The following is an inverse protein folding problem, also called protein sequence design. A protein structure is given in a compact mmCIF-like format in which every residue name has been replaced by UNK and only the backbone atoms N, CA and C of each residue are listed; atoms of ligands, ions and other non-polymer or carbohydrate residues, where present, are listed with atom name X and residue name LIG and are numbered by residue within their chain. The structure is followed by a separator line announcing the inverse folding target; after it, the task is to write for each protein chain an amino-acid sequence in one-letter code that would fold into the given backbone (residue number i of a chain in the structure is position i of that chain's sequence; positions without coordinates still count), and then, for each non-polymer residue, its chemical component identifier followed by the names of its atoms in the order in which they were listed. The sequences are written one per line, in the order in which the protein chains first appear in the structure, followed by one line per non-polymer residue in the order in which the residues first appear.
data_IF_550272042570
#
_entry.id   IF_550272042570
#
_cell.length_a   1.000
_cell.length_b   1.000
_cell.length_c   1.000
_cell.angle_alpha   90.00
_cell.angle_beta   90.00
_cell.angle_gamma   90.00
#
_symmetry.space_group_name_H-M   'P 1'
#
loop_
_entity.id
_entity.type
_entity.pdbx_description
1 polymer ?
#
# COMPACT_ATOMS: atom_id res chain seq x y z
N UNK A 1 -47.44 32.59 -35.64
CA UNK A 1 -47.93 32.23 -34.25
C UNK A 1 -49.15 31.15 -34.35
N UNK A 2 -48.02 29.69 -33.78
CA UNK A 2 -48.93 28.89 -34.03
C UNK A 2 -49.52 28.67 -32.54
N UNK A 3 -50.78 28.91 -32.89
CA UNK A 3 -51.76 28.91 -32.25
C UNK A 3 -52.35 27.78 -30.25
N UNK A 4 -53.45 28.41 -30.27
CA UNK A 4 -53.07 27.15 -28.42
C UNK A 4 -52.72 25.95 -28.59
N UNK A 5 -52.71 25.06 -29.54
CA UNK A 5 -52.36 23.68 -29.94
C UNK A 5 -50.97 23.30 -29.80
N UNK A 6 -50.20 24.48 -30.01
CA UNK A 6 -48.68 24.27 -29.57
C UNK A 6 -48.38 24.53 -28.34
N UNK A 7 -49.13 25.24 -27.51
CA UNK A 7 -49.17 25.87 -26.22
C UNK A 7 -49.16 23.70 -25.31
N UNK A 8 -50.19 23.35 -25.60
CA UNK A 8 -50.90 22.24 -24.78
C UNK A 8 -50.11 20.97 -25.51
N UNK A 9 -49.19 21.08 -26.66
CA UNK A 9 -47.83 20.38 -26.52
C UNK A 9 -46.67 20.33 -26.08
N UNK A 10 -46.11 21.46 -25.82
CA UNK A 10 -45.19 22.07 -25.12
C UNK A 10 -45.26 21.44 -23.34
N UNK A 11 -46.42 22.02 -22.99
CA UNK A 11 -47.10 21.80 -21.91
C UNK A 11 -47.14 20.09 -21.70
N UNK A 12 -47.50 19.51 -22.17
CA UNK A 12 -47.60 17.70 -22.56
C UNK A 12 -45.88 17.79 -22.65
N UNK A 13 -45.21 17.76 -23.29
CA UNK A 13 -43.67 17.11 -23.46
C UNK A 13 -43.49 17.56 -21.61
N UNK A 14 -43.34 18.86 -21.52
CA UNK A 14 -42.95 18.97 -20.22
C UNK A 14 -43.22 18.33 -18.90
N UNK A 15 -44.45 18.42 -18.98
CA UNK A 15 -44.54 16.93 -17.85
C UNK A 15 -44.67 15.64 -18.15
N UNK A 16 -44.58 15.27 -19.50
CA UNK A 16 -44.04 13.82 -19.33
C UNK A 16 -42.67 13.47 -19.78
N UNK A 17 -41.54 14.16 -20.40
CA UNK A 17 -40.47 13.74 -20.33
C UNK A 17 -39.83 13.65 -18.80
N UNK A 18 -39.87 14.45 -18.37
CA UNK A 18 -39.41 14.11 -16.83
C UNK A 18 -40.21 13.27 -16.21
N UNK A 19 -41.14 12.90 -16.46
CA UNK A 19 -42.03 11.42 -16.19
C UNK A 19 -41.35 10.51 -16.11
N UNK A 20 -41.32 10.28 -17.90
CA UNK A 20 -40.79 9.50 -18.51
C UNK A 20 -39.38 8.82 -18.12
N UNK A 21 -38.72 9.95 -17.63
CA UNK A 21 -37.62 9.52 -17.16
C UNK A 21 -37.05 9.39 -15.60
N UNK A 22 -38.30 9.62 -15.12
CA UNK A 22 -38.30 9.11 -13.98
C UNK A 22 -38.78 7.66 -13.70
N UNK A 23 -39.87 7.37 -14.75
CA UNK A 23 -40.11 6.06 -14.49
C UNK A 23 -39.03 4.96 -15.41
N UNK A 24 -38.32 5.21 -16.45
CA UNK A 24 -37.69 4.71 -16.85
C UNK A 24 -36.36 4.42 -16.00
N UNK A 25 -35.34 5.53 -15.53
CA UNK A 25 -34.14 5.47 -14.46
C UNK A 25 -34.44 5.23 -13.26
N UNK A 26 -35.90 5.15 -13.04
CA UNK A 26 -36.23 5.07 -11.37
C UNK A 26 -36.17 3.43 -10.98
N UNK A 27 -36.68 2.69 -11.84
CA UNK A 27 -36.65 1.23 -12.07
C UNK A 27 -35.67 0.77 -10.87
N UNK A 28 -36.00 -0.02 -10.09
CA UNK A 28 -34.58 -0.73 -8.99
C UNK A 28 -33.64 -1.44 -9.92
N UNK A 29 -34.68 -2.32 -11.16
CA UNK A 29 -33.90 -3.16 -11.48
C UNK A 29 -32.72 -2.60 -12.51
N UNK A 30 -33.16 -1.34 -13.05
CA UNK A 30 -31.81 -0.49 -14.39
C UNK A 30 -30.90 -0.18 -13.09
N UNK A 31 -31.02 0.23 -11.77
CA UNK A 31 -29.89 0.95 -10.69
C UNK A 31 -29.15 -0.30 -10.64
N UNK A 32 -29.31 -1.19 -10.12
CA UNK A 32 -29.02 -2.87 -9.74
C UNK A 32 -28.60 -2.93 -10.76
N UNK A 33 -28.38 -3.28 -11.92
CA UNK A 33 -28.16 -3.62 -13.59
C UNK A 33 -26.73 -2.94 -14.22
N UNK A 34 -26.77 -1.20 -13.80
CA UNK A 34 -25.86 -0.94 -14.38
C UNK A 34 -25.49 0.42 -13.22
N UNK A 35 -25.93 0.39 -12.20
CA UNK A 35 -25.20 1.47 -11.23
C UNK A 35 -24.38 0.63 -10.17
N UNK A 36 -24.68 -0.29 -9.50
CA UNK A 36 -24.12 -1.41 -8.88
C UNK A 36 -22.85 -1.55 -9.64
N UNK A 37 -22.93 -2.04 -10.71
CA UNK A 37 -21.11 -3.14 -10.97
C UNK A 37 -20.56 -2.15 -11.47
N UNK A 38 -20.92 -0.14 -11.86
CA UNK A 38 -19.76 0.50 -11.96
C UNK A 38 -19.31 0.74 -11.04
N UNK A 39 -19.93 1.21 -9.55
CA UNK A 39 -19.69 0.84 -7.91
C UNK A 39 -18.33 0.18 -7.86
N UNK A 40 -18.46 -1.08 -8.18
CA UNK A 40 -17.49 -2.08 -7.99
C UNK A 40 -16.15 -1.32 -8.92
N UNK A 41 -16.20 -1.39 -10.06
CA UNK A 41 -15.38 -0.54 -10.60
C UNK A 41 -14.24 0.34 -10.18
N UNK A 42 -14.97 1.53 -9.48
CA UNK A 42 -14.38 2.41 -9.07
C UNK A 42 -14.03 2.61 -7.65
N UNK A 43 -14.74 1.70 -6.87
CA UNK A 43 -14.30 1.76 -5.77
C UNK A 43 -13.45 0.64 -5.21
N UNK A 44 -12.44 -0.18 -4.79
CA UNK A 44 -12.12 -0.33 -3.90
C UNK A 44 -12.66 -1.75 -3.31
N UNK A 45 -12.85 -3.06 -3.32
CA UNK A 45 -13.76 -3.81 -2.88
C UNK A 45 -13.32 -4.06 -1.26
N UNK A 46 -14.49 -4.02 -0.58
CA UNK A 46 -14.34 -4.01 0.40
C UNK A 46 -13.33 -5.18 1.18
N UNK A 47 -13.09 -6.75 0.34
CA UNK A 47 -12.73 -7.55 0.90
C UNK A 47 -11.25 -7.19 0.64
N UNK A 48 -10.60 -6.71 -0.06
CA UNK A 48 -9.51 -5.89 -0.62
C UNK A 48 -8.67 -5.27 0.21
N UNK A 49 -9.86 -4.65 0.96
CA UNK A 49 -9.24 -3.10 1.84
C UNK A 49 -9.08 -3.94 3.32
N UNK A 50 -7.92 -3.23 4.24
CA UNK A 50 -7.17 -4.10 5.07
C UNK A 50 -7.96 -3.35 6.34
N UNK A 51 -8.56 -4.56 7.06
CA UNK A 51 -9.04 -4.33 8.20
C UNK A 51 -8.76 -4.59 9.13
N UNK A 52 -8.54 -3.65 10.10
CA UNK A 52 -7.70 -3.26 11.57
C UNK A 52 -8.70 -4.54 12.35
N UNK A 53 -7.86 -5.19 12.83
CA UNK A 53 -8.19 -6.51 14.07
C UNK A 53 -9.16 -5.61 15.10
N UNK A 54 -10.06 -5.96 15.05
CA UNK A 54 -11.37 -5.38 16.04
C UNK A 54 -11.53 -6.17 17.61
N UNK A 55 -11.62 -7.59 17.33
CA UNK A 55 -11.51 -8.25 18.43
C UNK A 55 -10.55 -8.92 19.01
N UNK A 56 -10.17 -9.36 20.52
CA UNK A 56 -8.95 -9.77 20.73
C UNK A 56 -8.52 -11.02 20.72
N UNK A 57 -9.23 -12.04 19.61
CA UNK A 57 -9.05 -13.15 18.61
C UNK A 57 -7.72 -12.68 17.54
N UNK A 58 -8.81 -11.49 16.82
CA UNK A 58 -8.18 -11.10 15.58
C UNK A 58 -6.35 -10.39 15.85
N UNK A 59 -6.46 -9.78 16.98
CA UNK A 59 -5.26 -9.18 17.59
C UNK A 59 -3.87 -10.42 17.89
N UNK A 60 -4.42 -11.56 18.09
CA UNK A 60 -3.84 -12.28 18.56
C UNK A 60 -2.96 -12.92 16.97
N UNK A 61 -3.89 -13.58 15.92
CA UNK A 61 -3.21 -13.43 14.95
C UNK A 61 -2.23 -13.34 14.13
N UNK A 62 -2.81 -11.46 13.85
CA UNK A 62 -2.53 -10.32 13.70
C UNK A 62 -1.14 -10.51 13.92
N UNK A 63 -0.87 -10.34 15.21
CA UNK A 63 0.70 -10.55 16.05
C UNK A 63 1.39 -11.64 15.56
N UNK A 64 0.73 -12.55 15.51
CA UNK A 64 1.55 -14.23 14.81
C UNK A 64 2.09 -13.73 13.43
N UNK A 65 1.00 -13.58 12.47
CA UNK A 65 1.20 -13.02 11.06
C UNK A 65 2.86 -11.92 11.00
N UNK A 66 2.46 -10.77 12.08
CA UNK A 66 4.09 -10.12 12.02
C UNK A 66 5.20 -10.34 13.02
N UNK A 67 4.53 -11.87 13.47
CA UNK A 67 6.44 -12.37 13.83
C UNK A 67 6.57 -13.37 13.57
N UNK A 68 5.84 -13.82 12.21
CA UNK A 68 6.64 -14.31 11.42
C UNK A 68 7.12 -13.81 9.90
N UNK A 69 6.73 -12.83 9.60
CA UNK A 69 6.68 -11.45 8.94
C UNK A 69 8.71 -11.39 9.60
N UNK A 70 8.64 -11.08 10.39
CA UNK A 70 9.64 -10.76 10.98
C UNK A 70 11.23 -11.97 10.52
N UNK A 71 10.57 -13.17 11.09
CA UNK A 71 11.64 -14.23 11.15
C UNK A 71 11.78 -14.44 9.42
N UNK A 72 10.92 -13.94 9.09
CA UNK A 72 11.27 -14.56 7.14
C UNK A 72 12.02 -13.41 6.82
N UNK A 73 11.95 -12.03 6.95
CA UNK A 73 12.81 -11.42 6.28
C UNK A 73 14.04 -11.44 7.06
N UNK A 74 14.57 -11.80 8.36
CA UNK A 74 15.79 -11.84 9.21
C UNK A 74 16.63 -13.26 8.39
N UNK A 75 15.51 -13.68 7.99
CA UNK A 75 16.05 -15.30 6.71
C UNK A 75 16.61 -15.13 5.91
N UNK A 76 16.16 -14.07 5.26
CA UNK A 76 16.38 -13.64 3.90
C UNK A 76 17.41 -12.68 3.88
N UNK A 77 17.63 -11.74 5.00
CA UNK A 77 19.20 -11.17 5.35
C UNK A 77 20.30 -11.88 4.97
N UNK A 78 20.34 -13.38 6.26
CA UNK A 78 21.03 -14.25 6.07
C UNK A 78 21.39 -14.69 5.25
N UNK A 79 20.57 -15.31 4.42
CA UNK A 79 20.99 -15.67 2.93
C UNK A 79 21.61 -15.25 1.88
N UNK A 80 20.52 -13.82 1.92
CA UNK A 80 21.80 -13.04 0.21
C UNK A 80 22.91 -12.74 1.33
N UNK A 81 23.26 -12.48 2.32
CA UNK A 81 24.31 -12.17 2.87
C UNK A 81 25.39 -13.32 3.02
N UNK A 82 24.83 -14.41 3.01
CA UNK A 82 26.16 -15.84 2.55
C UNK A 82 26.65 -15.62 1.81
N UNK A 83 25.75 -15.84 0.80
CA UNK A 83 25.76 -15.87 -1.17
C UNK A 83 26.65 -14.89 -1.54
N UNK A 84 26.72 -13.32 -0.77
CA UNK A 84 27.64 -12.45 -1.40
C UNK A 84 29.40 -12.50 -0.55
N UNK A 85 29.08 -13.51 0.39
CA UNK A 85 30.52 -13.80 1.02
C UNK A 85 31.22 -15.31 -0.06
N UNK A 86 30.04 -15.57 -0.59
CA UNK A 86 30.57 -16.78 -1.10
C UNK A 86 32.03 -16.78 -2.10
N UNK A 87 32.04 -15.00 -2.99
CA UNK A 87 32.65 -13.92 -4.65
C UNK A 87 33.80 -13.75 -3.86
N UNK A 88 33.73 -13.61 -2.54
CA UNK A 88 34.87 -12.49 -2.30
C UNK A 88 36.15 -13.20 -1.73
N UNK A 89 36.56 -14.47 -1.65
CA UNK A 89 37.44 -15.60 -1.10
C UNK A 89 38.54 -15.94 -2.83
N UNK A 90 39.30 -15.13 -3.06
CA UNK A 90 39.95 -15.42 -4.48
C UNK A 90 40.87 -14.31 -4.60
N UNK A 91 41.74 -13.93 -3.52
CA UNK A 91 43.21 -12.97 -3.87
C UNK A 91 43.66 -13.00 -2.33
N UNK A 92 44.47 -13.60 -1.98
CA UNK A 92 45.64 -13.79 -0.55
C UNK A 92 46.87 -13.99 -1.34
N UNK A 93 47.96 -13.34 -1.59
CA UNK A 93 49.23 -13.54 -1.73
C UNK A 93 49.99 -12.93 -0.37
N UNK A 94 51.34 -13.93 -0.10
CA UNK A 94 51.39 -13.60 1.35
C UNK A 94 52.81 -12.64 1.46
N UNK A 95 52.61 -12.05 3.24
CA UNK A 95 54.14 -11.38 3.23
C UNK A 95 54.16 -11.48 4.84
N UNK A 96 54.62 -12.30 5.41
CA UNK A 96 56.21 -11.73 6.61
C UNK A 96 55.89 -11.16 7.72
N UNK A 97 55.39 -11.91 8.69
CA UNK A 97 56.43 -11.43 10.03
C UNK A 97 56.60 -10.07 10.83
N UNK A 98 56.13 -9.64 12.00
CA UNK A 98 56.84 -9.50 13.05
C UNK A 98 56.34 -9.17 14.55
N UNK A 99 57.14 -9.96 15.78
CA UNK A 99 56.18 -9.94 16.74
C UNK A 99 56.55 -8.70 17.23
N UNK A 100 55.22 -8.63 18.17
CA UNK A 100 55.40 -8.42 19.74
C UNK A 100 54.26 -8.42 20.98
N UNK A 101 54.18 -8.58 21.57
CA UNK A 101 53.17 -8.35 23.01
C UNK A 101 52.41 -7.31 23.47
N UNK A 102 51.15 -7.41 24.54
CA UNK A 102 51.46 -6.90 25.46
C UNK A 102 49.85 -5.92 25.50
N UNK A 103 49.17 -6.23 26.66
CA UNK A 103 48.45 -5.50 27.26
C UNK A 103 47.33 -5.23 27.25
N UNK A 104 46.09 -5.65 27.34
CA UNK A 104 44.72 -5.25 27.88
C UNK A 104 44.94 -3.29 28.06
N UNK A 105 43.72 -3.13 27.26
CA UNK A 105 42.72 -1.94 27.61
C UNK A 105 41.66 -1.84 26.85
N UNK A 106 40.38 -2.27 27.67
CA UNK A 106 38.89 -2.18 27.10
C UNK A 106 38.47 -0.98 26.51
N UNK A 107 38.53 -0.29 25.56
CA UNK A 107 38.33 0.89 25.53
C UNK A 107 36.22 0.58 25.15
N UNK A 108 35.33 1.02 25.65
CA UNK A 108 34.08 1.42 26.05
C UNK A 108 33.70 1.62 24.30
N UNK A 109 33.23 1.31 23.53
CA UNK A 109 32.50 1.75 22.17
C UNK A 109 31.17 2.46 22.19
N UNK A 110 31.42 3.21 22.56
CA UNK A 110 30.26 4.59 22.36
C UNK A 110 29.48 4.01 21.16
N UNK A 111 28.23 3.62 21.05
CA UNK A 111 27.33 3.36 20.18
C UNK A 111 26.89 4.95 19.31
N UNK A 112 27.33 4.96 18.38
CA UNK A 112 26.96 6.52 17.34
C UNK A 112 25.22 5.71 17.20
N UNK A 113 24.17 6.52 17.55
CA UNK A 113 23.00 6.34 17.00
C UNK A 113 22.74 7.23 15.88
N UNK A 114 23.32 7.71 15.13
CA UNK A 114 23.87 8.74 13.65
C UNK A 114 23.33 7.66 12.60
N UNK A 115 23.03 6.29 12.32
CA UNK A 115 23.15 6.09 10.96
C UNK A 115 21.64 5.34 11.00
N UNK A 116 21.27 5.49 9.91
CA UNK A 116 20.16 5.22 9.27
C UNK A 116 18.32 5.75 9.19
N UNK A 117 18.54 7.19 9.06
CA UNK A 117 17.69 7.76 8.46
C UNK A 117 16.78 6.95 6.62
N UNK A 118 16.06 6.40 6.98
CA UNK A 118 15.16 5.73 5.69
C UNK A 118 15.23 6.13 4.24
N UNK A 119 15.60 6.40 3.29
CA UNK A 119 15.31 7.06 2.07
C UNK A 119 14.56 7.66 1.68
N UNK A 120 13.25 6.52 2.23
CA UNK A 120 11.82 7.56 1.78
C UNK A 120 11.84 9.00 2.39
N UNK A 121 12.37 9.04 3.67
CA UNK A 121 12.07 10.28 4.52
C UNK A 121 12.53 11.62 3.12
N UNK A 122 13.77 11.28 2.45
CA UNK A 122 14.07 12.65 1.98
C UNK A 122 13.15 12.81 0.69
N UNK A 123 12.25 11.72 0.58
CA UNK A 123 11.63 12.33 -0.83
C UNK A 123 10.57 12.90 -0.72
N UNK A 124 9.50 13.16 0.89
CA UNK A 124 8.41 14.19 0.47
C UNK A 124 8.74 15.50 0.86
N UNK A 125 10.19 16.60 0.28
CA UNK A 125 10.38 17.36 0.34
C UNK A 125 10.60 18.31 -1.22
N UNK A 126 9.86 17.50 -2.47
CA UNK A 126 10.16 17.87 -3.34
C UNK A 126 8.98 17.87 -4.27
N UNK A 127 8.12 17.56 -3.56
CA UNK A 127 5.95 17.73 -4.03
C UNK A 127 5.73 18.70 -3.71
N UNK A 128 6.04 20.20 -3.36
CA UNK A 128 5.54 21.32 -3.05
C UNK A 128 6.26 22.45 -3.74
N UNK A 129 5.90 22.52 -5.15
CA UNK A 129 6.09 23.76 -5.88
C UNK A 129 5.13 23.50 -7.28
#
# INVERSE_FOLDING_TARGET
MAGPSLEVFKFGLYLFFPLAIMVHYGDPEWYHKHVVPIREQYWPKEETLYHPPRNTSDLKSALEDYRQKRIARKSEDHTTSSASSATASSSKVPSVTVAQNGASSSVLRTRDVRASVPEWAAQSSRRLV
#
